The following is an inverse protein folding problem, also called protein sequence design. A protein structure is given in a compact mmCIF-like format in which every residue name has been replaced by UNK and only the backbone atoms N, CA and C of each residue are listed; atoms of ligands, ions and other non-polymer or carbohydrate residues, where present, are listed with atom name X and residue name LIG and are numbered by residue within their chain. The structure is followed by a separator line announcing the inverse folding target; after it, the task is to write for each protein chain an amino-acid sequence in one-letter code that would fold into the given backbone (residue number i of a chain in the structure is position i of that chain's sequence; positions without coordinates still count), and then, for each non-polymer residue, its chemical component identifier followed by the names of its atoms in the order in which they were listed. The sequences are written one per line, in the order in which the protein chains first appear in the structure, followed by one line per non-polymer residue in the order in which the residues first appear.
data_IF_636428607203
#
_entry.id   IF_636428607203
#
_cell.length_a   1.000
_cell.length_b   1.000
_cell.length_c   1.000
_cell.angle_alpha   90.00
_cell.angle_beta   90.00
_cell.angle_gamma   90.00
#
_symmetry.space_group_name_H-M   'P 1'
#
loop_
_entity.id
_entity.type
_entity.pdbx_description
1 polymer ?
#
# COMPACT_ATOMS: atom_id res chain seq x y z
N UNK A 1 26.86 -28.47 -13.91
CA UNK A 1 26.30 -26.87 -13.82
C UNK A 1 26.16 -26.49 -12.65
N UNK A 2 26.06 -25.86 -11.52
CA UNK A 2 25.95 -25.87 -10.37
C UNK A 2 24.98 -24.71 -10.65
N UNK A 3 23.43 -25.20 -10.21
CA UNK A 3 22.19 -24.62 -10.29
C UNK A 3 22.50 -23.60 -9.31
N UNK A 4 22.10 -21.97 -9.95
CA UNK A 4 21.53 -21.12 -8.78
C UNK A 4 20.28 -20.90 -8.10
N UNK A 5 20.24 -21.72 -6.93
CA UNK A 5 18.87 -20.83 -6.27
C UNK A 5 18.93 -19.71 -6.25
N UNK A 6 17.98 -19.04 -7.03
CA UNK A 6 17.30 -17.98 -7.04
C UNK A 6 16.68 -17.38 -5.12
N UNK A 7 16.98 -16.64 -4.70
CA UNK A 7 16.30 -16.30 -3.34
C UNK A 7 14.72 -16.02 -3.08
N UNK A 8 14.17 -17.07 -2.47
CA UNK A 8 12.77 -17.06 -2.59
C UNK A 8 12.56 -15.68 -1.62
N UNK A 9 11.38 -14.67 -2.47
CA UNK A 9 10.90 -13.83 -1.83
C UNK A 9 9.71 -13.72 -0.56
N UNK A 10 10.05 -14.02 -0.08
CA UNK A 10 8.87 -14.04 1.63
C UNK A 10 8.52 -12.61 1.94
N UNK A 11 7.48 -12.43 0.93
CA UNK A 11 5.61 -11.66 1.41
C UNK A 11 5.11 -12.10 2.66
N UNK A 12 5.43 -11.53 3.78
CA UNK A 12 5.26 -12.06 5.16
C UNK A 12 3.86 -11.47 5.16
N UNK A 13 2.90 -12.09 5.36
CA UNK A 13 1.58 -12.09 6.64
C UNK A 13 1.78 -12.27 8.21
N UNK A 14 2.98 -12.10 9.02
CA UNK A 14 3.80 -12.05 10.11
C UNK A 14 2.71 -10.96 10.75
N UNK A 15 2.95 -11.08 12.43
CA UNK A 15 2.11 -9.74 12.80
C UNK A 15 3.97 -9.68 13.38
N UNK A 16 4.24 -8.56 12.44
CA UNK A 16 5.66 -7.48 12.79
C UNK A 16 5.62 -7.08 13.93
N UNK A 17 5.58 -6.89 15.24
CA UNK A 17 6.00 -6.36 16.37
C UNK A 17 6.60 -5.06 15.76
N UNK A 18 5.49 -4.19 15.92
CA UNK A 18 5.98 -2.74 15.59
C UNK A 18 5.91 -2.17 16.62
N UNK A 19 6.87 -2.14 17.26
CA UNK A 19 7.70 -1.51 18.71
C UNK A 19 7.72 0.16 17.96
N UNK A 20 6.18 1.02 18.66
CA UNK A 20 6.77 2.66 19.19
C UNK A 20 6.89 2.31 20.38
N UNK A 21 8.21 3.37 20.15
CA UNK A 21 8.80 3.61 21.58
C UNK A 21 7.99 5.05 21.81
N UNK A 22 7.44 5.15 22.62
CA UNK A 22 6.71 6.73 23.09
C UNK A 22 7.51 7.38 24.13
N UNK A 23 8.31 8.19 23.88
CA UNK A 23 9.23 9.54 24.62
C UNK A 23 8.18 9.96 24.76
N UNK A 24 7.69 10.17 26.29
CA UNK A 24 7.06 11.71 26.61
C UNK A 24 7.82 12.49 27.24
N UNK A 25 7.91 13.67 26.51
CA UNK A 25 8.48 14.84 26.76
C UNK A 25 8.08 15.01 27.71
N UNK A 26 8.75 15.77 28.61
CA UNK A 26 9.18 15.83 30.38
C UNK A 26 9.90 15.85 31.13
N UNK A 27 10.80 16.68 31.24
CA UNK A 27 11.76 16.72 32.46
C UNK A 27 13.05 15.98 32.41
N UNK A 28 14.03 16.47 33.37
CA UNK A 28 15.48 16.09 32.72
C UNK A 28 15.54 14.93 33.80
N UNK A 29 15.52 13.51 33.69
CA UNK A 29 16.61 12.56 34.73
C UNK A 29 17.52 11.59 33.54
N UNK A 30 18.62 11.47 34.18
CA UNK A 30 19.97 10.66 34.16
C UNK A 30 19.47 9.75 33.11
N UNK A 31 19.85 8.88 31.88
CA UNK A 31 19.76 8.02 31.29
C UNK A 31 19.58 6.32 32.20
N UNK A 32 18.50 6.02 32.48
CA UNK A 32 18.12 4.72 32.82
C UNK A 32 17.91 4.13 31.03
N UNK A 33 19.35 3.44 30.99
CA UNK A 33 18.98 2.95 29.61
C UNK A 33 18.96 1.36 29.41
N UNK A 34 18.78 1.25 30.70
CA UNK A 34 18.86 -0.61 31.39
C UNK A 34 17.42 -1.45 31.69
N UNK A 35 16.58 -0.67 31.52
CA UNK A 35 15.39 -1.61 32.56
C UNK A 35 14.26 -1.42 31.15
N UNK A 36 13.91 -0.36 30.39
CA UNK A 36 12.57 -0.35 29.24
C UNK A 36 13.08 -0.66 27.80
N UNK A 37 14.37 -1.43 27.63
CA UNK A 37 14.71 -1.76 25.86
C UNK A 37 14.57 -3.11 26.37
N UNK A 38 14.97 -3.78 27.71
CA UNK A 38 14.91 -5.32 28.28
C UNK A 38 13.51 -5.83 28.35
N UNK A 39 12.42 -5.06 28.53
CA UNK A 39 11.12 -5.27 29.01
C UNK A 39 9.64 -5.37 28.11
N UNK A 40 10.25 -4.70 27.22
CA UNK A 40 9.20 -4.78 25.74
C UNK A 40 10.16 -5.70 24.30
N UNK A 41 10.92 -6.21 24.33
CA UNK A 41 11.40 -7.15 23.71
C UNK A 41 11.51 -8.32 23.47
N UNK A 42 10.42 -8.52 24.19
CA UNK A 42 9.46 -10.38 24.25
C UNK A 42 8.43 -10.78 23.41
N UNK A 43 8.41 -10.23 22.40
CA UNK A 43 7.42 -10.33 21.38
C UNK A 43 7.92 -10.48 19.94
N UNK A 44 8.44 -11.88 18.93
CA UNK A 44 9.40 -11.94 17.86
C UNK A 44 8.02 -12.87 17.44
N UNK A 45 8.19 -12.41 16.19
CA UNK A 45 7.68 -13.02 15.27
C UNK A 45 7.99 -13.46 14.43
N UNK A 46 8.52 -14.92 14.14
CA UNK A 46 9.29 -15.81 13.17
C UNK A 46 8.35 -16.62 12.20
N UNK A 47 8.66 -16.23 11.20
CA UNK A 47 9.07 -17.31 9.78
C UNK A 47 9.59 -17.11 9.03
N UNK A 48 10.21 -17.12 8.43
CA UNK A 48 10.80 -17.76 6.96
C UNK A 48 12.75 -17.52 7.32
N UNK A 49 13.57 -18.49 6.69
CA UNK A 49 14.94 -19.00 6.90
C UNK A 49 15.08 -18.94 8.52
N UNK A 50 15.86 -20.13 9.22
CA UNK A 50 16.41 -20.29 10.33
C UNK A 50 17.57 -19.72 11.22
N UNK A 51 17.59 -18.18 10.67
CA UNK A 51 18.44 -17.21 11.70
C UNK A 51 17.90 -16.07 11.85
N UNK A 52 17.16 -15.75 13.05
CA UNK A 52 17.56 -14.17 13.97
C UNK A 52 16.98 -13.49 13.03
N UNK A 53 15.62 -12.97 14.04
CA UNK A 53 14.99 -11.49 14.55
C UNK A 53 15.33 -10.52 13.18
N UNK A 54 13.67 -10.20 13.02
CA UNK A 54 13.81 -8.50 11.95
C UNK A 54 13.74 -7.46 12.69
N UNK A 55 14.49 -6.69 13.22
CA UNK A 55 13.75 -5.29 13.45
C UNK A 55 13.24 -4.40 13.33
N UNK A 56 12.18 -4.14 13.34
CA UNK A 56 11.21 -2.33 12.51
C UNK A 56 10.99 -2.24 13.34
N UNK A 57 11.57 -0.75 13.73
CA UNK A 57 11.77 0.18 14.85
C UNK A 57 11.64 1.28 15.00
N UNK A 58 10.30 1.85 14.34
CA UNK A 58 9.72 3.02 14.01
C UNK A 58 10.57 3.99 15.18
N UNK A 59 10.46 3.94 16.69
CA UNK A 59 10.90 4.68 17.56
C UNK A 59 12.63 4.64 17.88
N UNK A 60 12.82 4.30 16.57
CA UNK A 60 14.70 4.29 16.83
C UNK A 60 14.76 4.82 15.42
N UNK A 61 14.51 5.57 14.85
CA UNK A 61 14.59 6.29 13.64
C UNK A 61 15.64 6.85 13.40
N UNK A 62 15.86 7.48 14.80
CA UNK A 62 16.92 8.74 15.23
C UNK A 62 18.31 8.10 16.12
N UNK A 63 18.33 6.91 16.41
CA UNK A 63 19.27 6.15 16.60
C UNK A 63 20.44 6.12 16.21
N UNK A 64 21.62 6.25 17.02
CA UNK A 64 22.81 6.96 16.04
C UNK A 64 23.78 5.09 15.98
N UNK A 65 24.41 5.09 14.86
CA UNK A 65 24.79 4.21 14.37
C UNK A 65 25.40 3.06 15.70
N UNK A 66 26.36 3.54 16.17
CA UNK A 66 27.03 3.02 17.65
C UNK A 66 25.85 2.25 18.47
N UNK A 67 24.83 2.91 18.88
CA UNK A 67 23.20 2.19 19.43
C UNK A 67 22.86 0.88 18.33
N UNK A 68 22.50 1.32 17.24
CA UNK A 68 22.52 -0.24 16.30
C UNK A 68 23.51 -1.21 16.39
N UNK A 69 24.61 -0.78 16.54
CA UNK A 69 25.71 -2.15 16.58
C UNK A 69 25.37 -2.65 17.90
N UNK A 70 25.57 -1.95 18.80
CA UNK A 70 24.95 -2.80 20.32
C UNK A 70 23.77 -3.75 20.36
N UNK A 71 22.82 -2.83 19.41
CA UNK A 71 21.35 -3.99 18.95
C UNK A 71 21.53 -5.55 17.97
N UNK A 72 22.88 -4.91 17.26
CA UNK A 72 22.96 -6.12 16.62
C UNK A 72 24.31 -7.35 17.03
N UNK A 73 24.96 -7.06 18.12
CA UNK A 73 25.64 -8.06 18.78
C UNK A 73 24.92 -8.90 19.83
N UNK A 74 24.03 -7.91 20.18
CA UNK A 74 23.10 -8.38 21.40
C UNK A 74 22.13 -9.33 20.69
N UNK A 75 21.36 -8.95 19.84
CA UNK A 75 20.19 -9.61 19.35
C UNK A 75 21.07 -11.11 18.29
N UNK A 76 22.20 -10.63 17.89
CA UNK A 76 22.70 -11.15 16.27
C UNK A 76 21.37 -11.65 15.22
N UNK A 77 20.76 -10.96 15.33
CA UNK A 77 19.49 -10.66 14.47
C UNK A 77 19.55 -9.86 12.87
N UNK A 78 18.91 -10.29 12.12
CA UNK A 78 18.69 -9.39 10.75
C UNK A 78 18.27 -7.83 11.36
N UNK A 79 19.39 -6.88 10.82
CA UNK A 79 18.79 -5.63 11.48
C UNK A 79 18.63 -4.95 9.87
N UNK A 80 17.19 -4.79 9.78
CA UNK A 80 16.49 -3.75 8.90
C UNK A 80 15.61 -2.48 9.21
N UNK A 81 16.32 -1.92 9.74
CA UNK A 81 15.23 -0.61 10.26
C UNK A 81 14.97 0.25 8.87
N UNK A 82 13.73 1.05 9.33
CA UNK A 82 13.66 2.72 8.99
C UNK A 82 14.24 3.60 9.47
N UNK A 83 15.43 4.34 8.98
CA UNK A 83 16.11 5.31 9.47
C UNK A 83 16.03 6.55 8.91
N UNK A 84 15.79 7.86 9.51
CA UNK A 84 15.88 9.22 9.15
C UNK A 84 17.13 10.12 8.90
N UNK A 85 18.47 9.47 8.08
CA UNK A 85 19.74 9.50 8.11
C UNK A 85 19.75 9.97 6.48
N UNK A 86 20.95 10.53 6.40
CA UNK A 86 21.38 10.97 4.96
C UNK A 86 21.91 9.51 4.13
N UNK A 87 20.96 9.03 3.39
CA UNK A 87 21.05 7.83 2.98
C UNK A 87 22.59 7.36 2.60
N UNK A 88 23.34 8.14 2.00
CA UNK A 88 24.90 8.04 1.37
C UNK A 88 25.37 7.30 2.68
N UNK A 89 24.74 7.42 4.20
CA UNK A 89 25.36 6.81 4.84
C UNK A 89 25.77 5.16 5.18
N UNK A 90 24.18 4.70 4.59
CA UNK A 90 24.08 3.50 4.59
C UNK A 90 24.91 2.56 3.29
N UNK A 91 25.62 2.95 2.84
CA UNK A 91 26.90 2.24 1.98
C UNK A 91 27.69 1.63 2.87
N UNK A 92 28.69 0.74 2.32
CA UNK A 92 29.11 -0.56 2.92
C UNK A 92 30.04 -0.18 3.66
N UNK A 93 30.67 0.82 3.25
CA UNK A 93 31.89 1.89 3.90
C UNK A 93 31.64 2.80 5.03
N UNK A 94 30.45 3.18 5.03
CA UNK A 94 29.88 4.39 6.20
C UNK A 94 29.12 3.70 7.47
N UNK A 95 28.82 4.85 8.09
CA UNK A 95 28.67 4.45 9.60
C UNK A 95 27.71 3.30 9.61
N UNK A 96 26.71 3.23 8.49
CA UNK A 96 25.17 1.90 8.92
C UNK A 96 25.66 0.85 7.87
N UNK A 97 26.68 1.09 6.92
CA UNK A 97 27.00 0.38 6.17
C UNK A 97 27.01 -1.44 6.64
N UNK A 98 27.48 -1.65 8.71
CA UNK A 98 26.69 -3.17 9.23
C UNK A 98 25.34 -3.37 8.99
N UNK A 99 24.49 -2.67 8.76
CA UNK A 99 23.06 -3.07 8.33
C UNK A 99 23.12 -4.09 7.49
N UNK A 100 22.26 -4.90 7.27
CA UNK A 100 22.20 -6.08 6.82
C UNK A 100 21.05 -5.75 5.58
N UNK A 101 20.03 -4.71 5.80
CA UNK A 101 19.16 -4.29 5.10
C UNK A 101 18.83 -2.94 5.13
N UNK A 102 17.98 -1.91 4.36
CA UNK A 102 17.67 -0.57 4.86
C UNK A 102 16.03 -0.94 3.67
N UNK A 103 14.83 -0.57 4.84
CA UNK A 103 13.74 -0.06 4.28
C UNK A 103 13.36 0.89 3.99
N UNK A 104 13.09 1.22 2.84
CA UNK A 104 12.65 2.83 2.48
C UNK A 104 11.04 2.22 2.67
N UNK A 105 11.03 3.15 4.27
CA UNK A 105 9.75 3.22 4.43
C UNK A 105 8.31 4.39 3.37
N UNK A 106 9.44 5.43 3.28
CA UNK A 106 9.22 6.61 2.46
C UNK A 106 8.98 6.34 0.94
N UNK A 107 9.24 5.21 0.51
CA UNK A 107 8.97 4.98 -0.59
C UNK A 107 8.00 4.39 -1.17
N UNK A 108 6.64 4.09 0.06
CA UNK A 108 5.42 3.47 0.07
C UNK A 108 4.69 4.10 -1.00
N UNK A 109 4.96 5.61 -1.13
CA UNK A 109 3.98 6.77 -1.67
C UNK A 109 5.34 8.34 -2.43
N UNK A 110 4.71 8.58 -3.62
CA UNK A 110 5.72 9.91 -3.83
C UNK A 110 5.40 10.98 -2.87
N UNK A 111 6.77 11.29 -2.24
CA UNK A 111 6.98 12.17 -1.65
C UNK A 111 6.98 13.35 -2.53
N UNK A 112 7.30 13.49 -3.44
CA UNK A 112 6.76 14.36 -4.23
C UNK A 112 5.77 14.49 -5.31
N UNK A 113 5.49 15.36 -6.51
CA UNK A 113 5.16 15.00 -7.76
C UNK A 113 5.68 14.37 -9.03
N UNK A 114 6.55 13.82 -8.20
CA UNK A 114 7.35 13.08 -9.32
C UNK A 114 7.70 11.47 -8.51
N UNK A 115 8.16 10.72 -9.36
CA UNK A 115 8.18 9.17 -9.35
C UNK A 115 9.09 9.14 -8.19
N UNK A 116 8.75 7.65 -7.90
CA UNK A 116 9.76 7.43 -6.54
C UNK A 116 10.76 6.92 -7.01
N UNK A 117 12.12 7.64 -5.73
CA UNK A 117 13.32 7.19 -6.31
C UNK A 117 13.71 5.59 -5.69
N UNK A 118 14.67 4.84 -6.47
CA UNK A 118 15.08 3.60 -6.09
C UNK A 118 16.27 3.70 -5.54
N UNK A 119 17.00 3.89 -4.54
CA UNK A 119 18.16 3.82 -4.06
C UNK A 119 18.86 2.44 -3.80
N UNK A 120 18.64 1.37 -4.65
CA UNK A 120 19.50 0.83 -5.34
C UNK A 120 21.49 0.64 -5.37
N UNK A 121 21.89 2.18 -6.10
CA UNK A 121 22.55 2.68 -6.35
C UNK A 121 23.74 2.71 -4.87
N UNK A 122 22.89 2.71 -3.77
CA UNK A 122 23.85 2.88 -2.20
C UNK A 122 23.67 2.38 -1.24
N UNK A 123 23.17 1.21 -2.18
CA UNK A 123 22.74 0.32 -0.63
C UNK A 123 23.70 -0.83 -1.54
N UNK A 124 23.48 -1.23 -2.53
CA UNK A 124 24.34 -2.45 -3.24
C UNK A 124 23.37 -3.09 -3.46
N UNK A 125 23.24 -4.85 -3.91
CA UNK A 125 22.57 -5.47 -4.35
C UNK A 125 22.43 -6.83 -3.12
N UNK A 126 20.93 -6.87 -2.61
CA UNK A 126 20.78 -7.83 -1.76
C UNK A 126 20.65 -7.28 -0.35
N UNK A 127 20.65 -5.36 -0.29
CA UNK A 127 20.58 -4.95 1.06
C UNK A 127 19.27 -3.84 0.95
N UNK A 128 18.68 -3.78 -0.31
CA UNK A 128 16.97 -2.64 -0.22
C UNK A 128 16.38 -3.48 -0.16
N UNK A 129 15.23 -2.95 0.95
CA UNK A 129 13.93 -3.16 0.96
C UNK A 129 13.43 -2.34 1.06
N UNK A 130 12.10 -2.28 0.11
CA UNK A 130 11.13 -1.17 0.05
C UNK A 130 9.75 -1.27 0.25
N UNK A 131 8.71 -0.28 0.55
CA UNK A 131 7.84 -0.72 0.43
C UNK A 131 6.69 0.09 -0.68
N UNK A 132 4.94 -0.44 -0.75
CA UNK A 132 4.41 0.28 -1.45
C UNK A 132 2.96 0.27 -0.91
N UNK A 133 2.06 1.33 -0.72
CA UNK A 133 0.97 1.70 -0.54
C UNK A 133 0.03 1.53 -1.74
N UNK A 134 -1.00 1.54 -1.51
CA UNK A 134 -2.02 2.20 -2.20
C UNK A 134 -2.20 4.02 -2.38
N UNK A 135 -2.59 4.09 -1.09
CA UNK A 135 -3.24 5.51 -1.08
C UNK A 135 -2.13 6.59 0.02
N UNK A 136 -2.92 7.55 0.54
CA UNK A 136 -1.73 8.36 1.60
C UNK A 136 -2.89 9.71 1.42
N UNK A 137 -3.54 9.55 3.00
CA UNK A 137 -4.34 10.93 3.18
C UNK A 137 -4.53 11.11 4.62
N UNK A 138 -4.30 12.23 5.06
CA UNK A 138 -4.36 12.48 6.12
C UNK A 138 -5.47 13.99 6.07
N UNK A 139 -6.07 14.44 7.19
CA UNK A 139 -7.24 15.39 7.39
C UNK A 139 -7.04 15.95 8.78
N UNK A 140 -6.25 15.61 9.55
CA UNK A 140 -6.25 16.21 11.33
C UNK A 140 -5.51 17.51 10.90
N UNK A 141 -5.93 18.42 12.05
CA UNK A 141 -5.95 19.45 12.15
C UNK A 141 -4.35 19.75 12.49
N UNK A 142 -3.51 18.64 13.25
CA UNK A 142 -2.34 19.02 13.13
C UNK A 142 -1.58 18.27 11.41
N UNK A 143 -2.24 17.75 10.82
CA UNK A 143 -1.91 17.01 9.82
C UNK A 143 -2.59 16.71 8.81
N UNK A 144 -2.45 17.43 7.58
CA UNK A 144 -3.99 17.86 6.31
C UNK A 144 -3.22 17.21 5.30
N UNK A 145 -2.76 16.10 4.99
CA UNK A 145 -1.62 16.17 3.73
C UNK A 145 -2.31 14.73 2.60
N UNK A 146 -2.10 15.32 1.10
CA UNK A 146 -2.24 14.26 0.29
C UNK A 146 -0.63 13.58 -0.14
N UNK A 147 -0.50 12.09 -0.28
CA UNK A 147 0.68 12.01 -1.61
C UNK A 147 -0.35 11.62 -2.88
N UNK A 148 0.37 11.73 -3.90
CA UNK A 148 -0.42 11.15 -5.07
C UNK A 148 -0.64 10.07 -5.21
N UNK A 149 -1.62 8.93 -5.16
CA UNK A 149 -1.68 7.82 -5.25
C UNK A 149 -2.77 7.96 -6.30
N UNK A 150 -2.49 8.97 -7.69
CA UNK A 150 -2.99 8.75 -9.01
C UNK A 150 -2.06 8.05 -10.04
N UNK A 151 -2.15 8.07 -11.12
CA UNK A 151 -1.78 7.57 -12.44
C UNK A 151 -1.17 5.71 -12.23
N UNK A 152 -2.33 5.08 -11.65
CA UNK A 152 -2.54 3.73 -11.31
C UNK A 152 -1.28 3.07 -10.68
N UNK A 153 -0.74 4.38 -9.84
CA UNK A 153 0.30 4.01 -8.59
C UNK A 153 0.54 2.56 -8.32
N UNK A 154 -0.63 1.68 -8.03
CA UNK A 154 -0.42 0.56 -6.50
C UNK A 154 0.06 -0.55 -7.87
N UNK A 155 -0.29 -0.25 -9.07
CA UNK A 155 -0.43 -1.05 -10.34
C UNK A 155 0.89 -1.29 -11.01
N UNK A 156 1.03 0.24 -11.41
CA UNK A 156 2.61 0.57 -11.98
C UNK A 156 3.98 -0.16 -10.63
N UNK A 157 3.66 0.39 -9.42
CA UNK A 157 4.71 0.22 -8.65
C UNK A 157 4.81 -1.43 -8.31
N UNK A 158 3.65 -1.73 -8.47
CA UNK A 158 4.01 -3.38 -8.20
C UNK A 158 4.64 -4.13 -9.87
N UNK A 159 4.20 -3.48 -10.90
CA UNK A 159 5.09 -4.13 -11.86
C UNK A 159 6.57 -3.81 -12.01
N UNK A 160 6.60 -2.40 -11.51
CA UNK A 160 8.08 -2.03 -11.40
C UNK A 160 9.46 -3.27 -9.89
N UNK A 161 8.24 -3.73 -9.11
CA UNK A 161 8.82 -4.27 -8.09
C UNK A 161 9.27 -5.69 -8.42
N UNK A 162 8.26 -6.25 -9.82
CA UNK A 162 8.83 -7.58 -10.20
C UNK A 162 9.69 -7.60 -10.86
N UNK A 163 9.45 -6.46 -11.76
CA UNK A 163 10.69 -6.31 -12.79
C UNK A 163 11.84 -5.83 -12.04
N UNK A 164 12.68 -5.57 -10.43
CA UNK A 164 13.47 -5.71 -9.94
C UNK A 164 13.51 -7.02 -8.95
N UNK A 165 12.51 -7.58 -8.91
CA UNK A 165 12.57 -8.30 -7.56
C UNK A 165 13.50 -9.57 -7.11
N UNK A 166 14.63 -9.77 -7.99
CA UNK A 166 16.02 -10.34 -7.82
C UNK A 166 17.03 -9.38 -7.30
N UNK A 167 16.82 -8.04 -7.07
CA UNK A 167 18.02 -6.54 -6.43
C UNK A 167 17.30 -6.56 -5.41
N UNK A 168 15.76 -6.66 -4.84
CA UNK A 168 15.42 -6.76 -3.83
C UNK A 168 15.74 -7.70 -2.56
N UNK A 169 15.42 -7.10 -1.29
CA UNK A 169 15.50 -8.25 0.17
C UNK A 169 14.07 -8.40 0.66
N UNK A 170 13.49 -7.44 0.52
CA UNK A 170 11.79 -7.45 0.90
C UNK A 170 10.83 -6.43 0.49
N UNK A 171 10.08 -6.56 0.40
CA UNK A 171 8.53 -5.79 -0.12
C UNK A 171 8.05 -5.65 0.92
N UNK A 172 7.66 -4.30 1.56
CA UNK A 172 6.75 -4.02 2.52
C UNK A 172 5.16 -3.58 1.94
N UNK A 173 3.89 -4.40 2.33
CA UNK A 173 2.65 -3.65 2.19
C UNK A 173 2.43 -2.63 3.31
N UNK A 174 2.20 -1.38 3.21
CA UNK A 174 2.07 -0.46 4.07
C UNK A 174 1.18 0.55 3.80
N UNK A 175 -0.21 0.64 4.93
CA UNK A 175 0.12 -0.52 5.89
C UNK A 175 -1.37 -1.72 5.86
N UNK A 176 -1.39 -2.27 7.10
CA UNK A 176 -2.54 -3.20 7.34
C UNK A 176 -3.75 -2.55 7.86
N UNK A 177 -3.68 -1.31 9.13
CA UNK A 177 -4.78 -1.24 9.46
C UNK A 177 -4.50 0.96 10.06
N UNK A 178 -3.38 1.27 9.04
CA UNK A 178 -3.41 3.09 9.28
C UNK A 178 -4.51 3.57 8.36
N UNK A 179 -5.75 3.44 9.64
CA UNK A 179 -6.90 4.72 8.86
C UNK A 179 -6.78 5.59 8.83
N UNK A 180 -6.01 6.27 9.52
CA UNK A 180 -5.62 7.81 9.92
C UNK A 180 -5.20 8.49 8.78
N UNK A 181 -3.94 7.31 8.31
CA UNK A 181 -3.14 7.82 7.29
C UNK A 181 -4.08 7.14 5.73
N UNK A 182 -4.89 6.60 5.85
CA UNK A 182 -5.45 6.00 4.74
C UNK A 182 -4.87 5.24 3.82
N UNK A 183 -4.01 4.72 4.24
CA UNK A 183 -2.71 3.30 3.67
C UNK A 183 -3.35 1.88 3.75
N UNK A 184 -3.70 1.90 4.77
CA UNK A 184 -4.64 0.79 5.33
C UNK A 184 -4.96 -0.01 3.57
N UNK A 185 -4.68 -1.69 3.76
CA UNK A 185 -5.45 -2.99 3.05
C UNK A 185 -6.22 -3.22 4.00
N UNK A 186 -6.65 -3.48 5.07
CA UNK A 186 -6.93 -4.36 5.51
C UNK A 186 -9.05 -3.93 6.06
N UNK A 187 -9.30 -4.64 6.33
CA UNK A 187 -11.19 -4.40 6.21
C UNK A 187 -10.69 -3.44 7.78
N UNK A 188 -11.83 -2.33 7.66
CA UNK A 188 -12.44 -1.48 8.74
C UNK A 188 -13.07 -2.02 9.32
N UNK A 189 -12.62 -2.83 10.68
CA UNK A 189 -13.99 -3.43 12.22
C UNK A 189 -14.54 -2.48 12.49
N UNK A 190 -15.62 -2.59 12.65
CA UNK A 190 -16.85 -1.58 13.37
C UNK A 190 -15.80 -1.19 14.68
N UNK A 191 -15.18 -1.98 15.37
CA UNK A 191 -14.69 -2.60 16.80
C UNK A 191 -13.40 -1.66 16.81
N UNK A 192 -12.40 -1.44 15.72
CA UNK A 192 -11.55 -1.09 15.83
C UNK A 192 -11.58 0.07 16.24
N UNK A 193 -10.17 0.70 17.17
CA UNK A 193 -9.97 1.94 17.13
C UNK A 193 -9.26 3.15 16.62
N UNK A 194 -9.29 3.78 15.39
CA UNK A 194 -9.34 4.82 15.16
C UNK A 194 -8.77 5.83 16.03
N UNK A 195 -7.50 6.48 15.33
CA UNK A 195 -7.16 7.66 15.41
C UNK A 195 -8.26 8.72 15.99
N UNK A 196 -7.95 9.11 17.24
CA UNK A 196 -8.99 10.33 17.78
C UNK A 196 -9.70 11.48 16.43
N UNK A 197 -10.77 11.59 15.70
CA UNK A 197 -10.85 12.52 14.85
C UNK A 197 -10.69 12.08 13.41
N UNK A 198 -10.42 10.97 13.45
CA UNK A 198 -10.36 10.10 11.99
C UNK A 198 -12.30 10.14 11.53
N UNK A 199 -12.20 10.97 10.80
CA UNK A 199 -13.62 11.13 9.85
C UNK A 199 -14.02 10.96 8.22
N UNK A 200 -12.86 10.59 8.07
CA UNK A 200 -12.71 10.23 6.56
C UNK A 200 -12.45 8.58 5.76
N UNK A 201 -12.17 7.75 6.86
CA UNK A 201 -11.77 6.27 6.36
C UNK A 201 -13.41 5.33 6.49
N UNK A 202 -14.27 6.04 7.59
CA UNK A 202 -15.30 5.06 7.72
C UNK A 202 -16.28 5.48 6.23
N UNK A 203 -16.74 4.33 5.90
CA UNK A 203 -17.61 4.04 4.35
C UNK A 203 -16.52 3.54 3.41
N UNK A 204 -15.58 3.72 3.86
CA UNK A 204 -14.34 4.08 2.45
C UNK A 204 -13.56 2.06 2.45
N UNK A 205 -14.28 1.35 2.17
CA UNK A 205 -13.47 0.18 1.96
C UNK A 205 -11.97 0.02 1.20
N UNK A 206 -10.71 -0.30 1.58
CA UNK A 206 -9.27 -0.61 0.79
C UNK A 206 -9.38 -2.09 -0.20
N UNK A 207 -10.32 -3.08 0.54
CA UNK A 207 -9.71 -4.11 0.88
C UNK A 207 -9.84 -4.78 -0.86
N UNK A 208 -9.96 -4.45 -1.97
CA UNK A 208 -9.97 -4.24 -3.51
C UNK A 208 -8.65 -4.17 -3.83
N UNK A 209 -7.98 -3.45 -2.51
CA UNK A 209 -6.49 -2.92 -3.27
C UNK A 209 -5.81 -4.23 -2.57
N UNK A 210 -6.30 -4.63 -1.81
CA UNK A 210 -5.73 -6.35 -1.06
C UNK A 210 -5.78 -7.26 -2.17
N UNK A 211 -7.08 -7.65 -2.80
CA UNK A 211 -7.18 -8.77 -3.78
C UNK A 211 -6.62 -8.50 -4.60
N UNK A 212 -6.43 -6.90 -5.27
CA UNK A 212 -5.59 -6.87 -6.74
C UNK A 212 -4.45 -7.11 -6.61
N UNK A 213 -3.37 -7.05 -5.37
CA UNK A 213 -2.08 -7.25 -4.63
C UNK A 213 -1.99 -8.56 -4.59
N UNK A 214 -2.92 -9.34 -4.61
CA UNK A 214 -2.48 -10.99 -4.74
C UNK A 214 -2.12 -11.29 -5.91
N UNK A 215 -2.92 -10.97 -7.20
CA UNK A 215 -1.84 -11.37 -8.36
C UNK A 215 -0.71 -10.87 -8.75
N UNK A 216 -0.56 -9.34 -8.05
CA UNK A 216 1.22 -9.06 -8.24
C UNK A 216 2.07 -10.04 -7.15
N UNK A 217 1.45 -9.86 -5.77
CA UNK A 217 2.35 -10.79 -4.66
C UNK A 217 2.97 -12.15 -5.52
N UNK A 218 2.06 -13.09 -6.22
CA UNK A 218 1.97 -14.07 -6.73
C UNK A 218 3.25 -13.74 -7.75
N UNK A 219 3.20 -12.80 -8.53
CA UNK A 219 4.06 -12.64 -9.62
C UNK A 219 5.67 -12.47 -9.36
N UNK A 220 5.77 -10.84 -7.99
CA UNK A 220 6.64 -11.01 -7.30
C UNK A 220 7.19 -12.45 -6.58
N UNK A 221 6.93 -13.01 -6.14
CA UNK A 221 7.48 -14.43 -5.59
C UNK A 221 8.11 -15.15 -6.60
N UNK A 222 7.10 -15.85 -7.69
CA UNK A 222 7.19 -16.22 -8.48
C UNK A 222 8.34 -16.28 -9.65
N UNK A 223 8.20 -14.70 -10.42
CA UNK A 223 8.79 -14.20 -11.17
C UNK A 223 8.05 -14.13 -12.25
N UNK A 224 6.55 -14.95 -12.54
CA UNK A 224 5.51 -14.96 -13.66
C UNK A 224 4.16 -14.31 -13.36
N UNK A 225 3.54 -13.60 -13.80
CA UNK A 225 2.38 -13.42 -13.82
C UNK A 225 1.36 -14.24 -13.67
N UNK A 226 0.40 -14.70 -12.90
CA UNK A 226 -0.54 -15.77 -13.25
C UNK A 226 -1.68 -15.44 -14.35
N UNK A 227 -1.84 -16.41 -15.13
CA UNK A 227 -2.57 -16.56 -15.91
C UNK A 227 -4.11 -15.79 -15.15
N UNK A 228 -4.75 -14.62 -16.15
CA UNK A 228 -6.15 -14.32 -15.66
C UNK A 228 -7.06 -15.05 -16.05
N UNK A 229 -8.18 -15.85 -14.96
CA UNK A 229 -8.88 -16.86 -15.49
C UNK A 229 -10.53 -16.17 -15.14
N UNK A 230 -10.55 -15.49 -14.56
CA UNK A 230 -11.70 -14.73 -13.83
C UNK A 230 -11.91 -12.94 -14.58
N UNK A 231 -12.97 -12.99 -14.95
CA UNK A 231 -13.43 -11.28 -15.55
C UNK A 231 -13.56 -10.53 -14.32
N UNK A 232 -12.69 -9.44 -13.71
CA UNK A 232 -12.82 -8.35 -12.94
C UNK A 232 -12.42 -7.29 -12.83
N UNK A 233 -13.54 -5.94 -12.54
CA UNK A 233 -12.48 -5.12 -12.94
C UNK A 233 -12.62 -4.24 -11.02
N UNK A 234 -11.70 -3.78 -10.97
CA UNK A 234 -11.45 -2.62 -10.12
C UNK A 234 -11.32 -1.22 -10.34
N UNK A 235 -12.20 -0.78 -9.66
CA UNK A 235 -12.22 0.88 -10.23
C UNK A 235 -11.86 2.19 -8.92
N UNK A 236 -11.09 2.94 -9.22
CA UNK A 236 -10.89 3.73 -8.09
C UNK A 236 -11.67 5.49 -8.34
N UNK A 237 -12.42 6.09 -7.81
CA UNK A 237 -12.32 7.77 -7.93
C UNK A 237 -12.46 8.30 -6.79
N UNK A 238 -12.27 9.57 -6.47
CA UNK A 238 -13.11 10.55 -5.24
C UNK A 238 -14.57 11.08 -5.62
N UNK A 239 -15.18 11.11 -4.09
CA UNK A 239 -16.26 11.04 -4.53
C UNK A 239 -17.02 12.41 -4.78
N UNK A 240 -16.22 13.16 -5.32
CA UNK A 240 -16.05 14.93 -5.30
C UNK A 240 -15.22 15.12 -6.25
N UNK A 241 -14.84 16.54 -6.80
CA UNK A 241 -13.79 17.14 -7.63
C UNK A 241 -12.77 17.09 -6.20
N UNK A 242 -11.03 17.11 -6.80
CA UNK A 242 -9.58 17.65 -6.31
C UNK A 242 -10.05 18.61 -5.04
N UNK A 243 -10.75 20.00 -5.97
CA UNK A 243 -10.60 21.43 -5.55
C UNK A 243 -11.83 21.88 -4.98
N UNK A 244 -12.68 20.60 -4.70
CA UNK A 244 -14.08 21.09 -4.04
C UNK A 244 -13.24 21.76 -2.69
N UNK A 245 -14.20 23.03 -2.51
CA UNK A 245 -14.52 23.58 -0.79
C UNK A 245 -15.78 22.52 -0.16
N UNK A 246 -15.14 21.56 0.69
CA UNK A 246 -16.59 21.27 1.85
C UNK A 246 -17.22 22.43 2.70
N UNK A 247 -18.48 22.41 2.70
CA UNK A 247 -19.39 23.17 3.42
C UNK A 247 -19.27 23.62 4.59
N UNK A 248 -18.67 22.80 5.79
CA UNK A 248 -18.93 22.20 6.93
C UNK A 248 -17.82 21.21 7.63
N UNK A 249 -16.66 21.74 6.89
CA UNK A 249 -15.66 21.49 7.21
C UNK A 249 -14.64 22.77 7.89
N UNK A 250 -14.42 22.33 8.78
CA UNK A 250 -13.55 23.66 9.70
C UNK A 250 -11.94 23.91 9.24
N UNK A 251 -11.78 23.08 8.84
CA UNK A 251 -9.95 22.35 8.61
C UNK A 251 -9.93 23.18 7.26
N UNK A 252 -8.72 23.46 6.74
CA UNK A 252 -8.28 24.13 5.63
C UNK A 252 -8.44 23.20 4.39
N UNK A 253 -8.28 23.20 3.62
CA UNK A 253 -7.95 22.22 2.22
C UNK A 253 -6.57 21.28 2.53
N UNK A 254 -6.50 20.25 2.44
CA UNK A 254 -4.97 19.08 2.74
C UNK A 254 -3.64 19.50 2.07
N UNK A 255 -3.06 19.72 2.20
CA UNK A 255 -1.39 19.60 1.52
C UNK A 255 -1.29 19.22 0.32
N UNK A 256 -1.01 20.23 -0.91
CA UNK A 256 -0.97 18.52 -2.16
C UNK A 256 -2.40 18.29 -2.36
N UNK A 257 -3.34 18.58 -2.41
CA UNK A 257 -4.95 18.33 -2.74
C UNK A 257 -4.69 18.54 -4.71
N UNK A 258 -3.84 19.58 -4.77
CA UNK A 258 -3.89 19.98 -6.38
C UNK A 258 -2.90 18.88 -7.21
N UNK A 259 -2.17 18.35 -6.78
CA UNK A 259 -1.72 17.29 -7.13
C UNK A 259 -2.58 16.17 -7.79
N UNK A 260 -3.76 16.12 -7.13
CA UNK A 260 -4.79 14.51 -7.49
C UNK A 260 -5.35 15.23 -8.89
N UNK A 261 -5.76 13.64 -9.79
CA UNK A 261 -6.16 13.98 -11.22
C UNK A 261 -7.71 13.47 -11.05
N UNK A 262 -8.67 14.37 -11.32
CA UNK A 262 -10.39 13.90 -11.56
C UNK A 262 -10.16 13.30 -12.62
N UNK A 263 -10.46 11.48 -12.27
CA UNK A 263 -10.33 10.82 -13.08
C UNK A 263 -10.94 9.76 -12.55
N UNK A 264 -11.85 8.80 -12.72
CA UNK A 264 -11.76 7.83 -12.48
C UNK A 264 -10.89 6.66 -13.28
N UNK A 265 -10.03 6.02 -12.57
CA UNK A 265 -9.13 4.51 -12.33
C UNK A 265 -9.56 3.90 -12.43
N UNK A 266 -9.47 2.67 -13.16
CA UNK A 266 -9.43 1.39 -13.53
C UNK A 266 -8.60 0.72 -13.87
N UNK A 267 -8.31 -0.58 -13.37
CA UNK A 267 -7.83 -1.85 -13.31
C UNK A 267 -8.90 -3.10 -14.05
N UNK A 268 -9.12 -3.45 -15.84
CA UNK A 268 -9.68 -4.54 -16.06
C UNK A 268 -9.02 -5.86 -16.05
N UNK A 269 -9.10 -6.78 -15.02
CA UNK A 269 -8.87 -8.43 -15.28
C UNK A 269 -9.38 -8.79 -16.64
N UNK A 270 -9.27 -9.32 -17.35
CA UNK A 270 -9.82 -10.17 -18.49
C UNK A 270 -9.09 -11.29 -18.53
N UNK A 271 -9.84 -11.92 -18.90
CA UNK A 271 -10.13 -13.54 -19.18
C UNK A 271 -9.97 -14.06 -20.27
N UNK A 272 -10.29 -12.99 -21.40
CA UNK A 272 -10.05 -13.27 -22.47
C UNK A 272 -10.45 -11.94 -23.31
N UNK A 273 -9.96 -11.53 -24.51
CA UNK A 273 -10.59 -10.31 -24.91
C UNK A 273 -11.93 -10.06 -24.64
N UNK A 274 -12.04 -8.79 -24.49
CA UNK A 274 -13.21 -8.09 -23.35
C UNK A 274 -13.51 -6.60 -24.19
N UNK A 275 -14.83 -5.91 -23.88
CA UNK A 275 -15.25 -4.20 -23.84
C UNK A 275 -15.38 -3.84 -22.95
N UNK A 276 -14.77 -3.09 -22.20
CA UNK A 276 -15.49 -2.39 -21.23
C UNK A 276 -15.94 -0.92 -21.53
N UNK A 277 -17.10 -0.34 -20.78
CA UNK A 277 -17.88 0.92 -20.83
C UNK A 277 -17.76 1.53 -19.35
N UNK A 278 -17.17 2.36 -19.38
CA UNK A 278 -17.21 3.16 -18.43
C UNK A 278 -18.01 4.46 -18.07
N UNK A 279 -18.49 4.54 -16.80
CA UNK A 279 -19.89 5.62 -16.80
C UNK A 279 -19.29 6.52 -15.57
N UNK A 280 -19.83 7.98 -15.40
CA UNK A 280 -20.25 8.44 -14.15
C UNK A 280 -20.75 9.77 -14.53
N UNK A 281 -22.11 9.56 -13.90
CA UNK A 281 -23.29 10.39 -14.38
C UNK A 281 -23.69 10.12 -15.59
N UNK A 282 -23.73 11.15 -16.62
CA UNK A 282 -24.18 11.41 -17.98
C UNK A 282 -22.87 11.39 -19.57
N UNK A 283 -21.67 11.10 -18.36
CA UNK A 283 -20.50 11.23 -19.38
C UNK A 283 -19.98 9.35 -19.23
N UNK A 284 -20.26 8.70 -20.38
CA UNK A 284 -19.60 7.53 -20.67
C UNK A 284 -18.51 7.33 -22.05
N UNK A 285 -17.24 6.05 -22.17
CA UNK A 285 -16.49 6.10 -22.59
C UNK A 285 -16.20 4.46 -22.90
N UNK A 286 -16.48 4.14 -23.91
CA UNK A 286 -16.22 2.73 -24.27
C UNK A 286 -14.44 2.57 -24.40
N UNK A 287 -14.07 0.66 -24.49
CA UNK A 287 -12.69 0.94 -24.35
C UNK A 287 -12.92 -0.74 -25.08
N UNK A 288 -12.37 -0.85 -26.38
CA UNK A 288 -12.85 -2.35 -27.54
C UNK A 288 -11.90 -2.57 -27.49
N UNK A 289 -11.99 -4.62 -27.38
CA UNK A 289 -10.46 -4.83 -28.32
C UNK A 289 -9.61 -4.63 -27.13
N UNK A 290 -9.96 -5.20 -26.13
CA UNK A 290 -8.35 -5.02 -24.88
C UNK A 290 -8.48 -6.33 -24.40
N UNK A 291 -7.53 -6.45 -24.62
CA UNK A 291 -6.66 -7.52 -24.67
C UNK A 291 -6.69 -8.80 -23.20
N UNK A 292 -6.23 -10.25 -23.40
CA UNK A 292 -6.24 -10.64 -22.44
C UNK A 292 -5.25 -10.27 -21.32
N UNK A 293 -5.64 -10.31 -19.92
CA UNK A 293 -4.49 -9.67 -18.65
C UNK A 293 -4.67 -8.50 -18.00
N UNK A 294 -4.24 -7.53 -17.30
CA UNK A 294 -4.46 -6.39 -16.69
C UNK A 294 -4.28 -5.12 -17.96
N UNK A 295 -5.55 -4.47 -18.04
CA UNK A 295 -5.89 -3.67 -18.85
C UNK A 295 -5.73 -2.04 -17.61
N UNK A 296 -5.48 -1.00 -18.43
CA UNK A 296 -5.28 0.03 -17.47
C UNK A 296 -5.94 0.91 -17.97
N UNK A 297 -6.86 1.33 -17.63
CA UNK A 297 -7.88 2.17 -18.42
C UNK A 297 -8.60 3.64 -17.03
N UNK A 298 -9.07 4.64 -18.16
CA UNK A 298 -9.35 6.06 -17.43
C UNK A 298 -10.32 6.81 -17.92
N UNK A 299 -10.97 7.60 -17.03
CA UNK A 299 -12.17 8.68 -18.03
C UNK A 299 -11.69 9.69 -16.96
N UNK A 300 -11.91 11.13 -17.52
CA UNK A 300 -11.97 12.17 -16.79
C UNK A 300 -13.31 12.33 -16.00
N UNK A 301 -13.20 12.67 -15.34
CA UNK A 301 -14.63 13.33 -14.17
C UNK A 301 -15.33 15.05 -14.63
N UNK A 302 -16.22 14.27 -15.71
CA UNK A 302 -16.77 15.71 -16.70
C UNK A 302 -18.08 15.61 -16.11
N UNK A 303 -18.85 14.71 -15.82
CA UNK A 303 -20.27 14.70 -15.52
C UNK A 303 -20.69 14.02 -13.56
N UNK A 304 -21.55 14.61 -12.76
CA UNK A 304 -22.02 14.11 -11.96
C UNK A 304 -23.28 13.10 -11.61
N UNK A 305 -23.12 11.97 -10.54
CA UNK A 305 -23.97 10.87 -10.97
C UNK A 305 -23.18 9.74 -10.32
N UNK A 306 -23.82 8.92 -10.22
CA UNK A 306 -23.90 7.25 -10.49
C UNK A 306 -22.46 6.45 -11.09
N UNK A 307 -21.72 5.87 -10.36
CA UNK A 307 -20.52 5.47 -11.40
C UNK A 307 -21.05 4.14 -12.11
N UNK A 308 -21.01 3.66 -12.92
CA UNK A 308 -21.06 2.26 -13.44
C UNK A 308 -19.81 2.25 -14.19
N UNK A 309 -19.54 0.94 -14.16
CA UNK A 309 -18.75 -0.51 -15.10
C UNK A 309 -19.46 -1.54 -15.81
N UNK A 310 -19.16 -1.42 -16.68
CA UNK A 310 -19.56 -2.91 -17.35
C UNK A 310 -18.33 -3.23 -18.24
N UNK A 311 -18.44 -4.67 -18.35
CA UNK A 311 -17.38 -5.69 -18.86
C UNK A 311 -18.37 -6.24 -19.91
N UNK A 312 -18.36 -6.38 -21.69
CA UNK A 312 -18.95 -7.01 -22.39
C UNK A 312 -18.11 -8.06 -22.73
N UNK A 313 -18.62 -9.57 -23.57
CA UNK A 313 -17.55 -10.19 -24.60
C UNK A 313 -18.98 -10.57 -25.32
N UNK A 314 -18.64 -10.46 -26.17
CA UNK A 314 -19.64 -11.45 -27.27
C UNK A 314 -21.02 -10.40 -27.68
N UNK A 315 -20.91 -9.42 -26.90
CA UNK A 315 -21.91 -8.17 -27.09
C UNK A 315 -23.09 -8.76 -26.15
N UNK A 316 -22.36 -9.77 -25.04
CA UNK A 316 -23.33 -9.85 -23.68
C UNK A 316 -22.72 -9.12 -22.62
N UNK A 317 -23.07 -8.58 -21.64
CA UNK A 317 -22.71 -7.72 -20.54
C UNK A 317 -22.07 -9.02 -19.51
N UNK A 318 -20.85 -9.45 -19.00
CA UNK A 318 -20.88 -10.42 -18.31
C UNK A 318 -20.41 -9.51 -16.50
N UNK A 319 -20.24 -8.19 -16.63
CA UNK A 319 -19.82 -7.61 -15.95
C UNK A 319 -21.21 -6.01 -16.36
N UNK A 320 -22.23 -5.92 -15.03
CA UNK A 320 -23.05 -4.62 -15.45
C UNK A 320 -23.10 -4.04 -13.60
N UNK A 321 -22.37 -3.43 -13.17
CA UNK A 321 -22.17 -2.54 -11.79
C UNK A 321 -22.25 -1.27 -11.61
N UNK A 322 -23.34 -0.72 -10.93
CA UNK A 322 -23.16 0.01 -10.60
C UNK A 322 -23.72 -0.07 -9.00
N UNK A 323 -22.44 0.91 -8.31
CA UNK A 323 -22.75 0.54 -6.58
C UNK A 323 -24.04 1.44 -5.90
N UNK A 324 -24.34 1.28 -5.04
CA UNK A 324 -26.18 1.61 -4.74
C UNK A 324 -25.02 3.02 -3.55
N UNK A 325 -24.56 2.75 -2.96
CA UNK A 325 -23.86 3.70 -2.00
C UNK A 325 -23.18 4.90 -2.45
N UNK A 326 -22.24 4.64 -3.81
CA UNK A 326 -21.11 5.48 -3.70
C UNK A 326 -21.50 6.74 -5.63
N UNK A 327 -21.55 8.12 -5.39
CA UNK A 327 -22.15 8.58 -6.13
C UNK A 327 -20.55 9.65 -6.61
N UNK A 328 -20.54 10.34 -7.75
CA UNK A 328 -19.40 10.92 -7.57
C UNK A 328 -20.78 12.66 -7.29
N UNK A 329 -20.18 13.60 -6.74
CA UNK A 329 -20.80 14.95 -6.39
C UNK A 329 -19.79 16.19 -6.58
N UNK A 330 -21.07 17.06 -6.77
CA UNK A 330 -20.29 18.48 -6.72
C UNK A 330 -19.86 19.07 -5.45
N UNK A 331 -20.60 18.73 -4.17
CA UNK A 331 -20.19 18.81 -2.91
C UNK A 331 -20.10 17.84 -2.01
N UNK A 332 -19.46 17.82 -1.26
CA UNK A 332 -19.41 17.13 0.59
C UNK A 332 -19.23 18.20 1.57
N UNK A 333 -19.46 17.31 2.60
CA UNK A 333 -19.47 17.38 3.68
C UNK A 333 -17.97 17.52 4.56
N UNK A 334 -17.06 16.99 4.37
CA UNK A 334 -15.44 16.78 4.61
C UNK A 334 -14.71 16.51 3.32
N UNK A 335 -13.70 17.41 3.59
CA UNK A 335 -12.75 17.04 1.57
C UNK A 335 -12.18 15.51 2.26
N UNK A 336 -11.56 15.14 1.06
CA UNK A 336 -11.23 14.51 0.08
C UNK A 336 -11.16 13.15 0.87
N UNK A 337 -11.54 11.91 -0.05
CA UNK A 337 -11.42 10.51 0.29
C UNK A 337 -11.33 10.03 -1.05
N UNK A 338 -10.79 8.83 -1.25
CA UNK A 338 -10.71 7.69 -2.04
C UNK A 338 -11.51 6.50 -1.84
N UNK A 339 -12.43 6.33 -2.92
CA UNK A 339 -13.45 4.83 -2.75
C UNK A 339 -12.72 4.00 -3.81
N UNK A 340 -12.17 2.55 -3.32
CA UNK A 340 -11.82 1.94 -4.35
C UNK A 340 -12.98 0.49 -4.05
N UNK A 341 -13.61 0.59 -5.53
CA UNK A 341 -14.83 -0.47 -5.52
C UNK A 341 -14.24 -1.93 -6.26
N UNK A 342 -14.66 -3.28 -6.17
CA UNK A 342 -14.38 -3.75 -6.86
C UNK A 342 -16.05 -4.26 -7.75
N UNK A 343 -16.03 -4.75 -8.93
CA UNK A 343 -16.95 -5.25 -9.48
C UNK A 343 -16.71 -6.74 -9.74
N UNK A 344 -17.24 -7.86 -10.10
CA UNK A 344 -16.78 -8.90 -10.57
C UNK A 344 -18.41 -9.42 -10.86
N UNK A 345 -18.40 -10.43 -11.81
CA UNK A 345 -19.48 -11.96 -11.70
C UNK A 345 -19.65 -12.66 -10.23
N UNK A 346 -21.20 -12.56 -10.04
CA UNK A 346 -21.69 -13.01 -8.80
C UNK A 346 -20.45 -14.26 -8.36
N UNK A 347 -20.18 -14.65 -9.21
CA UNK A 347 -19.06 -16.04 -8.75
C UNK A 347 -18.06 -16.22 -8.65
N UNK A 348 -17.06 -14.85 -9.24
CA UNK A 348 -15.95 -14.67 -9.29
C UNK A 348 -15.59 -14.86 -7.72
N UNK A 349 -13.72 -15.23 -7.71
CA UNK A 349 -13.81 -15.33 -6.23
C UNK A 349 -12.83 -14.20 -6.03
N UNK A 350 -12.31 -13.95 -4.63
CA UNK A 350 -11.60 -13.46 -4.30
C UNK A 350 -10.11 -13.72 -4.97
N UNK A 351 -8.92 -12.81 -5.51
CA UNK A 351 -7.75 -13.59 -5.42
C UNK A 351 -6.78 -13.80 -4.76
N UNK A 352 -7.12 -13.36 -3.50
CA UNK A 352 -6.60 -13.76 -2.35
C UNK A 352 -6.74 -15.20 -1.78
N UNK A 353 -8.23 -15.52 -1.75
CA UNK A 353 -8.12 -16.65 -1.69
C UNK A 353 -7.48 -17.87 -2.09
N UNK A 354 -7.29 -17.66 -3.71
CA UNK A 354 -6.24 -18.25 -4.54
C UNK A 354 -5.29 -18.51 -4.34
N UNK A 355 -4.41 -17.30 -3.73
CA UNK A 355 -3.34 -16.56 -3.58
C UNK A 355 -2.41 -17.10 -2.59
N UNK A 356 -3.25 -16.94 -1.31
CA UNK A 356 -3.14 -17.53 0.07
C UNK A 356 -4.11 -18.45 0.45
N UNK A 357 -4.46 -19.79 0.32
CA UNK A 357 -5.09 -20.84 0.26
C UNK A 357 -4.94 -20.95 2.29
N UNK A 358 -6.23 -20.58 2.89
CA UNK A 358 -6.08 -20.83 4.41
C UNK A 358 -6.08 -22.10 4.56
N UNK A 359 -4.49 -22.47 4.95
CA UNK A 359 -4.75 -23.89 6.58
C UNK A 359 -5.20 -23.14 7.84
N UNK A 360 -6.58 -23.19 7.84
CA UNK A 360 -7.03 -22.72 9.35
C UNK A 360 -8.21 -21.94 9.45
N UNK A 361 -8.78 -21.97 10.55
CA UNK A 361 -10.30 -20.60 10.78
C UNK A 361 -10.17 -19.34 9.87
N UNK A 362 -10.84 -19.42 9.31
CA UNK A 362 -10.76 -17.95 8.39
C UNK A 362 -11.13 -16.86 9.17
N UNK A 363 -11.72 -17.13 10.27
CA UNK A 363 -11.97 -15.78 11.33
C UNK A 363 -11.70 -14.57 11.13
N UNK A 364 -10.57 -14.58 10.92
CA UNK A 364 -9.75 -13.38 10.36
C UNK A 364 -9.40 -12.41 8.87
N UNK A 365 -10.18 -12.42 8.10
CA UNK A 365 -10.04 -12.25 6.66
C UNK A 365 -11.79 -12.09 6.17
#
# INVERSE_FOLDING_TARGET
MPSFLVPAVVILFLPFLSAAVYAQTGAPRRPHVTSSATSNLTGCAFEARREKICLWVNGLKDMPAHGWQQVRERTRGYLMPFLSVDRNLLARDKAYGFLDSWLCWDCAWPQTNADIDVHMDILGEGRYATSLSPWFFSHFDYKGTYYRGDDWLLLTRWEELVDMRNDLTFVEMVTWNDFGESSYFGPINPDETQPSGTTWATGFPHTGFFDLSAYYIQAFKTGEYPAITEDIIYFRLRPHPAGVTAFDDPLPKPEHWDWAVDRLWVAAFCADSCTVTLQVGSYSQEFDNLSHGVNKLSIPLKSYGSVTVKMSRDGEDVIDYTPSDFEYRGSTIACLYLSLLRASPAKAKSLVEDTFPVEGDSSWL
#
